data_IF_368362467981
#
_entry.id   IF_368362467981
#
_cell.length_a   1.000
_cell.length_b   1.000
_cell.length_c   1.000
_cell.angle_alpha   90.00
_cell.angle_beta   90.00
_cell.angle_gamma   90.00
#
_symmetry.space_group_name_H-M   'P 1'
#
loop_
_entity.id
_entity.type
_entity.pdbx_description
1 polymer ?
#
# COMPACT_ATOMS: atom_id res chain seq x y z
N UNK A 1 -1.42 -48.18 14.22
CA UNK A 1 -2.74 -48.12 13.19
C UNK A 1 -3.34 -46.56 13.84
N UNK A 2 -3.08 -45.99 13.03
CA UNK A 2 -3.92 -44.44 13.69
C UNK A 2 -5.21 -44.34 14.06
N UNK A 3 -5.66 -44.00 15.02
CA UNK A 3 -7.03 -43.62 15.33
C UNK A 3 -7.93 -43.10 14.16
N UNK A 4 -8.61 -43.26 14.09
CA UNK A 4 -9.99 -42.08 13.52
C UNK A 4 -10.06 -41.09 14.05
N UNK A 5 -10.24 -39.68 13.63
CA UNK A 5 -10.60 -38.72 15.03
C UNK A 5 -12.39 -39.13 15.57
N UNK A 6 -11.97 -39.49 16.66
CA UNK A 6 -12.88 -39.71 17.71
C UNK A 6 -14.00 -38.10 18.11
N UNK A 7 -14.89 -38.39 17.32
CA UNK A 7 -15.59 -36.75 17.27
C UNK A 7 -16.26 -37.06 18.90
N UNK A 8 -15.85 -36.60 20.18
CA UNK A 8 -16.67 -36.45 21.22
C UNK A 8 -17.83 -35.65 21.34
N UNK A 9 -18.61 -35.83 21.90
CA UNK A 9 -19.89 -35.26 21.91
C UNK A 9 -19.89 -33.71 22.64
N UNK A 10 -19.80 -32.55 21.80
CA UNK A 10 -20.00 -31.38 22.54
C UNK A 10 -20.72 -30.45 21.22
N UNK A 11 -20.79 -29.38 21.82
CA UNK A 11 -21.34 -28.22 20.43
C UNK A 11 -20.06 -27.67 19.89
N UNK A 12 -19.73 -28.15 18.58
CA UNK A 12 -18.75 -27.75 18.09
C UNK A 12 -18.60 -25.83 17.38
N UNK A 13 -18.25 -25.21 18.31
CA UNK A 13 -17.98 -23.74 18.22
C UNK A 13 -17.01 -23.51 17.26
N UNK A 14 -16.44 -24.58 15.92
CA UNK A 14 -15.58 -24.48 14.93
C UNK A 14 -16.67 -23.38 13.69
N UNK A 15 -15.90 -22.47 14.27
CA UNK A 15 -16.42 -20.93 13.14
C UNK A 15 -15.61 -20.88 11.93
N UNK A 16 -16.12 -21.26 10.74
CA UNK A 16 -15.66 -21.22 9.97
C UNK A 16 -14.66 -19.92 9.38
N UNK A 17 -13.10 -19.52 10.19
CA UNK A 17 -12.67 -18.64 9.60
C UNK A 17 -12.61 -17.96 8.57
N UNK A 18 -12.64 -19.14 7.56
CA UNK A 18 -12.60 -18.82 6.17
C UNK A 18 -13.73 -18.14 5.79
N UNK A 19 -15.03 -18.23 6.22
CA UNK A 19 -16.22 -17.54 5.57
C UNK A 19 -16.31 -16.07 5.97
N UNK A 20 -15.51 -15.15 7.31
CA UNK A 20 -15.40 -14.30 8.05
C UNK A 20 -15.12 -13.26 7.40
N UNK A 21 -14.15 -13.74 6.12
CA UNK A 21 -13.60 -12.64 5.78
C UNK A 21 -13.48 -12.42 3.91
N UNK A 22 -14.54 -12.71 3.50
CA UNK A 22 -15.31 -12.72 2.18
C UNK A 22 -16.49 -11.94 1.95
N UNK A 23 -16.99 -10.62 2.95
CA UNK A 23 -18.05 -9.74 2.38
C UNK A 23 -17.49 -8.91 1.93
N UNK A 24 -16.02 -8.42 1.67
CA UNK A 24 -15.53 -7.22 1.05
C UNK A 24 -14.76 -7.32 -0.44
N UNK A 25 -14.66 -7.17 -1.78
CA UNK A 25 -14.06 -7.42 -2.46
C UNK A 25 -12.36 -7.12 -1.85
N UNK A 26 -11.24 -7.41 -2.27
CA UNK A 26 -10.20 -6.88 -1.87
C UNK A 26 -9.76 -5.71 -3.05
N UNK A 27 -9.19 -4.45 -1.72
CA UNK A 27 -9.26 -3.42 -2.97
C UNK A 27 -7.75 -3.43 -3.85
N UNK A 28 -8.15 -3.60 -4.61
CA UNK A 28 -6.42 -4.13 -5.66
C UNK A 28 -6.20 -2.91 -6.60
N UNK A 29 -7.05 -1.39 -6.51
CA UNK A 29 -6.66 -0.37 -6.97
C UNK A 29 -5.32 0.31 -6.80
N UNK A 30 -4.28 0.18 -7.65
CA UNK A 30 -3.82 1.09 -7.71
C UNK A 30 -3.86 2.55 -8.30
N UNK A 31 -3.12 3.43 -8.15
CA UNK A 31 -3.05 4.93 -8.24
C UNK A 31 -1.66 5.48 -7.95
N UNK A 32 -1.40 6.34 -9.30
CA UNK A 32 -0.19 6.53 -10.11
C UNK A 32 -0.49 7.85 -9.69
N UNK A 33 0.27 8.68 -9.15
CA UNK A 33 0.37 10.08 -8.42
C UNK A 33 1.47 10.51 -9.62
N UNK A 34 0.71 11.86 -10.22
CA UNK A 34 2.06 12.37 -10.83
C UNK A 34 1.92 14.07 -10.73
N UNK A 35 2.84 14.46 -9.93
CA UNK A 35 3.54 15.55 -9.26
C UNK A 35 4.58 16.48 -10.23
N UNK A 36 4.25 17.58 -9.65
CA UNK A 36 5.59 18.24 -10.70
C UNK A 36 6.65 18.71 -9.06
N UNK A 37 6.37 17.65 -8.49
CA UNK A 37 7.46 18.01 -7.24
C UNK A 37 8.94 17.03 -7.69
N UNK A 38 10.34 17.84 -7.63
CA UNK A 38 11.72 16.89 -7.94
C UNK A 38 11.68 15.70 -7.29
N UNK A 39 12.07 14.58 -8.66
CA UNK A 39 12.36 13.14 -7.94
C UNK A 39 13.79 12.95 -8.42
N UNK A 40 14.34 12.62 -7.21
CA UNK A 40 15.70 12.29 -7.70
C UNK A 40 16.01 10.76 -7.66
N UNK A 41 17.23 10.76 -8.61
CA UNK A 41 16.80 9.29 -8.99
C UNK A 41 17.62 8.18 -7.92
N UNK A 42 17.40 7.11 -8.46
CA UNK A 42 17.86 6.48 -7.80
C UNK A 42 19.09 5.53 -8.39
N UNK A 43 19.84 6.07 -8.54
CA UNK A 43 21.67 5.83 -9.19
C UNK A 43 21.07 6.45 -10.58
N UNK A 44 22.00 5.16 -11.30
CA UNK A 44 21.60 5.56 -12.95
C UNK A 44 20.09 5.10 -13.41
N UNK A 45 19.30 5.13 -12.63
CA UNK A 45 18.29 4.44 -13.39
C UNK A 45 17.58 5.44 -14.01
N UNK A 46 16.49 5.36 -14.87
CA UNK A 46 15.47 6.45 -15.41
C UNK A 46 14.31 6.42 -14.37
N UNK A 47 13.64 7.56 -14.09
CA UNK A 47 12.93 7.84 -13.00
C UNK A 47 11.33 6.55 -13.10
N UNK A 48 11.66 5.92 -12.22
CA UNK A 48 10.53 5.19 -12.05
C UNK A 48 9.38 5.63 -10.70
N UNK A 49 8.08 5.05 -11.07
CA UNK A 49 7.15 5.57 -10.24
C UNK A 49 7.45 5.06 -8.68
N UNK A 50 7.70 5.48 -7.70
CA UNK A 50 7.73 4.90 -6.36
C UNK A 50 6.67 4.73 -5.54
N UNK A 51 6.63 3.69 -5.07
CA UNK A 51 5.56 3.42 -4.12
C UNK A 51 5.75 3.62 -3.24
N UNK A 52 4.73 5.06 -2.05
CA UNK A 52 4.78 5.69 -0.75
C UNK A 52 3.72 5.08 -0.21
N UNK A 53 3.62 4.77 1.04
CA UNK A 53 3.03 4.39 2.29
C UNK A 53 3.01 5.52 3.41
N UNK A 54 3.44 6.39 3.21
CA UNK A 54 3.83 7.53 4.56
C UNK A 54 3.61 8.67 4.09
N UNK A 55 3.11 9.67 4.71
CA UNK A 55 4.15 11.09 4.74
C UNK A 55 5.20 11.49 4.64
N UNK A 56 6.10 10.61 5.57
CA UNK A 56 7.54 11.14 6.02
C UNK A 56 8.10 10.15 4.89
N UNK A 57 8.05 9.40 4.04
CA UNK A 57 8.54 8.62 3.11
C UNK A 57 8.32 9.76 1.98
N UNK A 58 7.07 9.84 1.57
CA UNK A 58 6.87 11.40 0.67
C UNK A 58 8.08 12.45 0.88
N UNK A 59 7.91 12.79 2.39
CA UNK A 59 8.98 13.90 2.57
C UNK A 59 10.24 14.00 2.14
N UNK A 60 10.80 12.90 2.14
CA UNK A 60 12.45 12.42 2.18
C UNK A 60 12.42 11.87 0.41
N UNK A 61 11.43 12.12 0.11
CA UNK A 61 12.03 11.17 -1.26
C UNK A 61 11.51 12.58 -2.65
N UNK A 62 10.75 13.20 -2.02
CA UNK A 62 9.80 14.69 -3.02
C UNK A 62 9.87 15.91 -2.34
N UNK A 63 10.95 15.99 -0.61
CA UNK A 63 11.28 17.19 -0.03
C UNK A 63 10.20 17.83 0.69
N UNK A 64 10.43 18.42 1.85
CA UNK A 64 9.05 18.63 2.71
C UNK A 64 8.13 19.66 2.06
N UNK A 65 6.78 18.85 2.58
CA UNK A 65 5.37 20.39 2.33
C UNK A 65 5.13 19.84 0.72
N UNK A 66 5.80 18.99 0.06
CA UNK A 66 5.55 18.52 -1.50
C UNK A 66 4.13 18.10 -1.87
N UNK A 67 3.83 18.45 -2.96
CA UNK A 67 2.61 18.22 -3.34
C UNK A 67 2.20 16.41 -3.35
N UNK A 68 3.20 15.24 -3.93
CA UNK A 68 3.44 14.00 -3.59
C UNK A 68 3.02 14.09 -2.01
N UNK A 69 3.68 14.32 -1.16
CA UNK A 69 3.26 14.35 0.39
C UNK A 69 1.93 14.50 0.77
N UNK A 70 1.37 15.75 0.21
CA UNK A 70 -0.28 16.15 0.47
C UNK A 70 -1.13 15.24 -0.22
N UNK A 71 -1.00 14.95 -1.44
CA UNK A 71 -1.44 13.79 -2.26
C UNK A 71 -1.33 12.10 -1.52
N UNK A 72 -0.83 11.80 -1.18
CA UNK A 72 -0.65 10.91 0.08
C UNK A 72 -1.34 10.75 1.19
N UNK A 73 -1.17 12.40 2.23
CA UNK A 73 -1.57 12.14 2.75
C UNK A 73 -3.45 11.92 2.95
N UNK A 74 -3.65 12.85 2.01
CA UNK A 74 -5.07 12.97 1.46
C UNK A 74 -5.79 11.48 0.79
N UNK A 75 -5.39 10.66 -0.04
CA UNK A 75 -5.37 9.27 -0.60
C UNK A 75 -5.08 8.47 0.84
N UNK A 76 -4.40 8.47 1.63
CA UNK A 76 -4.63 7.29 2.83
C UNK A 76 -5.98 7.71 3.83
N UNK A 77 -6.21 8.86 3.85
CA UNK A 77 -7.48 9.37 4.67
C UNK A 77 -8.72 8.97 4.12
N UNK A 78 -8.55 9.17 2.61
CA UNK A 78 -10.37 8.42 2.28
C UNK A 78 -10.20 7.13 2.04
N UNK A 79 -9.33 6.50 1.78
CA UNK A 79 -9.07 4.94 1.58
C UNK A 79 -7.27 4.70 1.84
N UNK A 80 -7.62 3.77 3.79
CA UNK A 80 -6.18 3.38 3.88
C UNK A 80 -5.55 2.07 3.26
N UNK A 81 -6.40 1.71 2.28
CA UNK A 81 -6.10 -0.19 1.80
C UNK A 81 -5.98 0.53 0.15
N UNK A 82 -5.28 1.90 -0.69
CA UNK A 82 -4.88 2.08 -1.75
C UNK A 82 -3.51 2.00 -1.73
N UNK A 83 -2.91 1.41 -3.11
CA UNK A 83 -1.61 1.25 -3.27
C UNK A 83 -1.47 2.75 -3.95
N UNK A 84 -0.73 3.41 -3.68
CA UNK A 84 -0.11 4.89 -4.06
C UNK A 84 1.02 4.43 -4.61
N UNK A 85 1.78 4.62 -5.54
CA UNK A 85 2.51 5.23 -6.82
C UNK A 85 2.45 6.80 -6.80
N UNK A 86 3.91 6.95 -6.54
CA UNK A 86 4.22 8.76 -7.16
C UNK A 86 5.12 8.65 -8.00
N UNK A 87 5.31 9.56 -9.06
CA UNK A 87 6.58 9.80 -10.46
C UNK A 87 6.56 11.49 -9.92
N UNK A 88 7.95 11.74 -9.83
CA UNK A 88 7.56 13.11 -9.83
C UNK A 88 8.63 13.81 -11.22
N UNK A 89 8.92 14.79 -11.60
CA UNK A 89 10.13 15.29 -12.39
C UNK A 89 11.42 15.16 -12.24
N UNK A 90 12.11 15.27 -13.41
CA UNK A 90 13.48 14.51 -13.37
C UNK A 90 14.28 16.05 -13.07
N UNK A 91 14.54 15.66 -11.60
CA UNK A 91 16.55 16.51 -11.69
C UNK A 91 17.63 15.33 -11.88
N UNK A 92 17.80 16.54 -12.70
CA UNK A 92 19.58 16.09 -12.99
C UNK A 92 20.05 16.62 -11.97
N UNK A 93 21.20 15.51 -11.66
CA UNK A 93 22.38 16.06 -10.31
C UNK A 93 23.23 16.88 -10.60
N UNK A 94 23.34 18.19 -9.69
CA UNK A 94 23.77 19.11 -9.83
C UNK A 94 25.44 18.75 -9.94
#
# INVERSE_FOLDING_TARGET
MPIPNLKTPGTYLDVNINTQRSGLPQNIQKVLFITTDDQQPIGENPIMPVSIYDKAQADNTFGENSVAGRMITAAIKTNRFVDVQCLGKYQEPA
#
